data_IF_292281297676
#
_entry.id   IF_292281297676
#
_cell.length_a   1.000
_cell.length_b   1.000
_cell.length_c   1.000
_cell.angle_alpha   90.00
_cell.angle_beta   90.00
_cell.angle_gamma   90.00
#
_symmetry.space_group_name_H-M   'P 1'
#
loop_
_entity.id
_entity.type
_entity.pdbx_description
1 polymer ?
#
# COMPACT_ATOMS: atom_id res chain seq x y z
N UNK A 1 -49.51 26.49 -42.62
CA UNK A 1 -49.51 28.15 -41.95
C UNK A 1 -48.25 28.49 -41.35
N UNK A 2 -47.76 30.00 -41.13
CA UNK A 2 -46.90 30.62 -40.78
C UNK A 2 -45.38 30.07 -40.77
N UNK A 3 -44.20 31.04 -40.78
CA UNK A 3 -42.87 31.01 -40.70
C UNK A 3 -42.10 31.71 -39.59
N UNK A 4 -41.18 31.50 -39.17
CA UNK A 4 -40.43 32.03 -38.57
C UNK A 4 -38.96 31.30 -38.17
N UNK A 5 -37.66 31.08 -38.52
CA UNK A 5 -36.76 31.78 -39.01
C UNK A 5 -36.07 33.21 -38.06
N UNK A 6 -35.09 32.73 -37.65
CA UNK A 6 -33.49 33.40 -37.75
C UNK A 6 -32.58 32.60 -37.03
N UNK A 7 -31.32 33.15 -38.07
CA UNK A 7 -29.57 33.16 -37.61
C UNK A 7 -29.55 33.89 -37.31
N UNK A 8 -27.54 34.47 -37.05
CA UNK A 8 -26.65 33.07 -36.69
C UNK A 8 -25.73 34.10 -36.25
N UNK A 9 -25.13 32.76 -35.81
CA UNK A 9 -23.43 33.21 -35.42
C UNK A 9 -22.63 34.78 -34.83
N UNK A 10 -21.63 33.93 -33.28
CA UNK A 10 -20.86 35.56 -32.81
C UNK A 10 -19.60 34.10 -32.41
N UNK A 11 -18.50 33.86 -32.94
CA UNK A 11 -17.40 34.26 -33.51
C UNK A 11 -16.25 34.25 -31.79
N UNK A 12 -15.37 33.75 -32.38
CA UNK A 12 -14.03 33.70 -31.78
C UNK A 12 -12.96 34.54 -31.80
N UNK A 13 -12.80 35.57 -30.64
CA UNK A 13 -11.54 36.42 -30.69
C UNK A 13 -10.24 35.84 -29.62
N UNK A 14 -9.00 36.07 -30.43
CA UNK A 14 -8.01 35.88 -29.38
C UNK A 14 -7.06 36.74 -28.74
N UNK A 15 -6.10 36.23 -28.21
CA UNK A 15 -5.13 37.17 -26.77
C UNK A 15 -4.57 38.23 -27.54
N UNK A 16 -4.49 38.89 -26.47
CA UNK A 16 -3.20 40.10 -26.42
C UNK A 16 -2.88 40.65 -24.96
N UNK A 17 -1.77 40.85 -24.77
CA UNK A 17 -0.65 40.90 -23.93
C UNK A 17 -0.23 42.39 -23.52
N UNK A 18 -0.19 43.03 -22.61
CA UNK A 18 0.76 44.26 -21.72
C UNK A 18 0.82 44.80 -20.51
N UNK A 19 2.26 44.91 -20.46
CA UNK A 19 2.33 45.58 -19.05
C UNK A 19 2.06 45.71 -17.93
N UNK A 20 2.68 45.22 -16.98
CA UNK A 20 3.47 45.79 -15.60
C UNK A 20 2.97 46.79 -15.12
N UNK A 21 2.59 47.39 -13.88
CA UNK A 21 3.09 47.98 -12.64
C UNK A 21 3.00 48.08 -11.32
N UNK A 22 3.70 47.63 -10.33
CA UNK A 22 4.45 47.48 -8.89
C UNK A 22 3.65 47.88 -8.18
N UNK A 23 3.22 46.53 -7.37
CA UNK A 23 3.08 47.41 -5.15
C UNK A 23 2.60 45.93 -4.72
N UNK A 24 4.03 45.84 -3.79
CA UNK A 24 3.99 44.85 -2.94
C UNK A 24 3.55 45.03 -1.93
N UNK A 25 3.01 44.50 -1.04
CA UNK A 25 2.87 44.62 0.70
C UNK A 25 3.68 43.29 1.21
N UNK A 26 4.95 43.39 1.68
CA UNK A 26 5.75 42.41 2.74
C UNK A 26 5.10 41.23 3.11
N UNK A 27 4.88 40.64 3.02
CA UNK A 27 3.91 39.10 4.13
C UNK A 27 5.33 38.90 4.64
N UNK A 28 5.39 39.15 6.05
CA UNK A 28 6.34 38.77 6.69
C UNK A 28 6.92 36.65 6.95
N UNK A 29 7.32 36.26 6.62
CA UNK A 29 7.67 35.38 6.09
C UNK A 29 8.17 34.90 7.87
N UNK A 30 7.16 34.56 8.65
CA UNK A 30 7.48 33.81 9.95
C UNK A 30 7.97 32.25 9.88
N UNK A 31 9.31 32.26 9.34
CA UNK A 31 9.95 30.75 9.62
C UNK A 31 9.69 30.50 10.73
N UNK A 32 8.88 29.98 11.25
CA UNK A 32 8.99 29.18 12.70
C UNK A 32 9.46 27.56 12.27
N UNK A 33 10.29 28.16 12.67
CA UNK A 33 11.90 26.77 12.97
C UNK A 33 10.63 25.63 14.14
N UNK A 34 9.92 24.84 13.91
CA UNK A 34 9.87 23.84 14.33
C UNK A 34 11.32 22.89 14.55
N UNK A 35 12.11 23.43 15.38
CA UNK A 35 13.04 22.19 15.76
C UNK A 35 12.04 20.91 15.67
N UNK A 36 12.11 19.92 14.57
CA UNK A 36 11.86 18.34 15.00
C UNK A 36 12.43 17.73 15.92
N UNK A 37 11.75 17.90 16.95
CA UNK A 37 11.61 16.93 17.90
C UNK A 37 11.63 15.41 17.48
N UNK A 38 12.75 14.81 17.15
CA UNK A 38 12.48 13.90 16.51
C UNK A 38 12.60 12.94 17.88
N UNK A 39 11.23 12.42 17.77
CA UNK A 39 10.93 11.54 19.06
C UNK A 39 11.20 9.85 18.04
N UNK A 40 12.20 10.16 17.97
CA UNK A 40 12.71 8.67 17.97
C UNK A 40 12.62 8.18 19.09
N UNK A 41 12.00 6.85 19.42
CA UNK A 41 11.93 6.35 20.62
C UNK A 41 13.44 5.46 20.85
N UNK A 42 14.50 6.41 21.05
CA UNK A 42 15.67 5.68 21.49
C UNK A 42 15.62 4.58 22.43
N UNK A 43 15.26 3.38 22.60
CA UNK A 43 15.19 2.38 23.20
C UNK A 43 15.54 1.10 22.42
N UNK A 44 15.44 1.24 21.58
CA UNK A 44 16.31 0.03 20.73
C UNK A 44 18.05 0.30 20.46
N UNK A 45 18.83 0.07 22.07
CA UNK A 45 19.93 0.36 21.99
C UNK A 45 20.36 -0.87 21.29
N UNK A 46 20.48 -1.13 20.06
CA UNK A 46 21.44 -2.31 19.53
C UNK A 46 23.00 -2.70 20.47
N UNK A 47 23.17 -2.60 21.66
CA UNK A 47 24.48 -3.08 22.05
C UNK A 47 24.81 -4.27 21.23
N UNK A 48 26.07 -3.89 19.79
CA UNK A 48 26.73 -5.17 19.52
C UNK A 48 27.66 -5.54 20.19
N UNK A 49 27.77 -6.19 21.54
CA UNK A 49 28.10 -7.29 22.03
C UNK A 49 28.30 -8.55 21.15
N UNK A 50 29.66 -8.83 21.16
CA UNK A 50 30.30 -10.62 20.23
C UNK A 50 29.60 -12.01 21.25
N UNK A 51 28.41 -12.06 20.76
CA UNK A 51 27.90 -12.49 21.66
C UNK A 51 27.09 -14.04 21.03
N UNK A 52 28.31 -15.63 21.06
CA UNK A 52 28.02 -16.67 20.96
C UNK A 52 26.32 -17.04 21.32
N UNK A 53 26.01 -17.27 19.85
CA UNK A 53 23.94 -17.03 19.99
C UNK A 53 23.18 -16.88 21.40
N UNK A 54 23.51 -16.54 22.32
CA UNK A 54 22.14 -16.98 23.42
C UNK A 54 20.99 -15.91 22.77
N UNK A 55 20.02 -17.42 23.25
CA UNK A 55 18.70 -17.31 22.84
C UNK A 55 18.21 -16.48 24.13
N UNK A 56 18.04 -14.83 23.60
CA UNK A 56 17.29 -13.95 24.16
C UNK A 56 15.96 -14.45 24.17
N UNK A 57 15.39 -14.48 25.84
CA UNK A 57 14.14 -14.28 25.63
C UNK A 57 13.31 -13.25 25.60
N UNK A 58 11.48 -13.35 25.27
CA UNK A 58 10.85 -11.70 25.40
C UNK A 58 11.10 -11.39 27.57
N UNK A 59 11.56 -12.05 28.11
CA UNK A 59 11.61 -12.02 29.62
C UNK A 59 12.66 -10.90 29.94
N UNK A 60 13.65 -11.25 28.85
CA UNK A 60 15.15 -10.39 29.32
C UNK A 60 14.92 -9.17 28.67
N UNK A 61 13.85 -8.59 28.51
CA UNK A 61 13.75 -7.91 27.07
C UNK A 61 12.85 -6.62 27.90
N UNK A 62 11.67 -7.41 27.75
CA UNK A 62 10.03 -6.72 28.28
C UNK A 62 9.69 -7.74 29.10
N UNK A 63 10.18 -7.94 30.70
CA UNK A 63 9.44 -8.91 31.31
C UNK A 63 7.82 -8.92 32.20
N UNK A 64 7.52 -7.79 31.60
CA UNK A 64 5.87 -7.23 31.45
C UNK A 64 4.92 -7.74 30.49
N UNK A 65 5.73 -8.29 29.22
CA UNK A 65 4.72 -8.31 28.09
C UNK A 65 3.81 -9.56 27.98
N UNK A 66 2.80 -9.51 27.75
CA UNK A 66 1.57 -10.00 27.84
C UNK A 66 0.73 -9.73 26.54
N UNK A 67 0.02 -11.00 26.45
CA UNK A 67 -0.91 -11.13 24.92
C UNK A 67 -0.13 -11.14 23.45
N UNK A 68 -0.56 -10.53 23.03
CA UNK A 68 -0.30 -10.03 21.42
C UNK A 68 1.48 -9.44 21.13
N UNK A 69 1.61 -8.67 22.29
CA UNK A 69 2.70 -7.68 22.61
C UNK A 69 3.99 -8.97 22.84
N UNK A 70 3.42 -9.76 23.72
CA UNK A 70 4.27 -10.88 23.88
C UNK A 70 4.69 -12.29 22.39
N UNK A 71 3.35 -12.31 21.55
CA UNK A 71 3.47 -13.02 20.87
C UNK A 71 4.40 -12.07 19.87
N UNK A 72 4.35 -11.22 19.55
CA UNK A 72 5.00 -10.13 18.42
C UNK A 72 6.97 -10.03 18.64
N UNK A 73 6.95 -10.15 20.01
CA UNK A 73 8.58 -9.69 20.63
C UNK A 73 9.31 -11.54 20.20
N UNK A 74 8.31 -12.60 20.85
CA UNK A 74 8.67 -13.68 20.78
C UNK A 74 9.06 -14.11 19.31
N UNK A 75 8.32 -13.57 18.73
CA UNK A 75 8.47 -13.73 16.97
C UNK A 75 9.72 -12.90 16.63
N UNK A 76 9.68 -11.83 16.59
CA UNK A 76 10.96 -11.26 16.46
C UNK A 76 12.24 -11.84 16.84
N UNK A 77 12.12 -12.48 17.74
CA UNK A 77 13.26 -12.74 18.46
C UNK A 77 13.52 -14.26 17.81
N UNK A 78 12.45 -15.03 17.43
CA UNK A 78 12.77 -15.99 16.54
C UNK A 78 13.30 -15.86 15.30
N UNK A 79 13.21 -14.28 14.52
CA UNK A 79 13.16 -14.05 13.54
C UNK A 79 12.02 -14.12 12.35
N UNK A 80 10.77 -14.87 12.86
CA UNK A 80 9.96 -15.24 12.09
C UNK A 80 8.60 -13.98 11.98
N UNK A 81 8.15 -13.79 10.86
CA UNK A 81 6.89 -12.75 10.86
C UNK A 81 5.74 -13.20 10.83
N UNK A 82 4.40 -12.75 11.81
CA UNK A 82 3.74 -13.61 12.33
C UNK A 82 2.57 -13.84 11.38
N UNK A 83 2.51 -12.11 10.48
CA UNK A 83 1.93 -11.66 9.21
C UNK A 83 2.67 -12.44 7.84
N UNK A 84 3.42 -12.91 7.79
CA UNK A 84 3.78 -13.72 6.67
C UNK A 84 2.84 -13.32 5.70
N UNK A 85 1.90 -14.91 5.74
CA UNK A 85 1.01 -14.86 4.84
C UNK A 85 0.19 -13.60 4.16
N UNK A 86 0.01 -12.31 4.49
CA UNK A 86 -0.78 -11.18 4.04
C UNK A 86 -0.22 -10.60 2.84
N UNK A 87 1.22 -10.99 3.06
CA UNK A 87 2.29 -10.82 1.77
C UNK A 87 2.02 -11.55 0.78
N UNK A 88 1.40 -12.00 0.10
CA UNK A 88 1.27 -13.11 -1.25
C UNK A 88 2.40 -12.67 -2.44
N UNK A 89 3.39 -13.28 -2.62
CA UNK A 89 4.40 -12.81 -3.28
C UNK A 89 4.57 -14.47 -4.31
N UNK A 90 4.43 -14.09 -5.97
CA UNK A 90 4.97 -15.27 -6.25
C UNK A 90 4.80 -14.90 -7.69
N UNK A 91 5.04 -15.69 -8.94
CA UNK A 91 4.94 -15.78 -10.41
C UNK A 91 3.13 -15.18 -10.54
N UNK A 92 3.33 -14.91 -12.18
CA UNK A 92 1.99 -14.46 -12.88
C UNK A 92 1.15 -16.11 -12.84
N UNK A 93 0.26 -15.93 -12.57
CA UNK A 93 -0.73 -17.15 -12.32
C UNK A 93 -1.13 -17.56 -13.30
N UNK A 94 -0.94 -18.98 -14.29
CA UNK A 94 -1.46 -19.64 -15.06
C UNK A 94 -2.73 -20.90 -14.79
N UNK A 95 -3.23 -21.62 -15.01
CA UNK A 95 -4.60 -22.80 -15.48
C UNK A 95 -3.46 -23.36 -14.74
N UNK A 96 -2.62 -23.92 -15.02
CA UNK A 96 -1.40 -25.36 -15.13
C UNK A 96 -1.14 -24.80 -13.43
N UNK A 97 -0.36 -23.59 -13.15
CA UNK A 97 0.49 -22.94 -12.23
C UNK A 97 -0.27 -21.98 -12.13
N UNK A 98 -1.11 -22.31 -10.65
CA UNK A 98 -2.00 -20.68 -10.36
C UNK A 98 -1.06 -19.89 -9.42
N UNK A 99 -1.74 -18.64 -9.12
CA UNK A 99 -1.25 -17.95 -8.05
C UNK A 99 -1.45 -18.37 -6.35
N UNK A 100 -0.64 -19.00 -5.74
CA UNK A 100 -1.21 -19.76 -4.55
C UNK A 100 -1.46 -18.57 -3.25
N UNK A 101 -2.70 -18.65 -3.12
CA UNK A 101 -2.77 -17.39 -2.14
C UNK A 101 -3.31 -18.38 -0.49
N UNK A 102 -2.18 -18.19 0.73
CA UNK A 102 -2.07 -18.84 1.97
C UNK A 102 -3.79 -18.08 2.44
N UNK A 103 -3.93 -19.07 3.53
CA UNK A 103 -5.33 -18.23 4.51
C UNK A 103 -5.28 -19.32 5.84
N UNK A 104 -5.71 -18.85 6.70
CA UNK A 104 -6.10 -19.40 7.42
C UNK A 104 -7.50 -19.78 7.83
N UNK A 105 -8.14 -19.40 6.62
CA UNK A 105 -10.03 -20.08 6.82
C UNK A 105 -9.83 -20.66 5.30
N UNK A 106 -11.11 -20.97 4.83
CA UNK A 106 -11.40 -21.36 4.00
C UNK A 106 -11.80 -20.36 2.45
N UNK A 107 -11.99 -19.31 3.26
CA UNK A 107 -12.35 -18.04 2.42
C UNK A 107 -11.34 -16.93 2.47
N UNK A 108 -11.08 -15.93 1.38
CA UNK A 108 -10.07 -15.21 2.04
C UNK A 108 -10.61 -14.02 0.39
N UNK A 109 -10.08 -12.59 0.93
CA UNK A 109 -10.21 -11.20 -0.12
C UNK A 109 -8.85 -11.36 -0.41
N UNK A 110 -9.21 -11.29 -1.58
CA UNK A 110 -7.96 -11.01 -2.29
C UNK A 110 -8.14 -9.76 -3.54
N UNK A 111 -7.37 -8.73 -3.78
CA UNK A 111 -7.28 -8.23 -4.69
C UNK A 111 -6.07 -8.30 -5.94
N UNK A 112 -6.47 -8.58 -7.03
CA UNK A 112 -5.54 -8.39 -8.06
C UNK A 112 -5.17 -7.26 -8.50
N UNK A 113 -3.87 -6.96 -8.80
CA UNK A 113 -3.05 -5.62 -9.26
C UNK A 113 -2.80 -5.80 -10.61
N UNK A 114 -3.10 -7.06 -11.52
CA UNK A 114 -2.62 -7.25 -12.52
C UNK A 114 -0.82 -7.86 -12.52
N UNK A 115 -0.66 -7.82 -13.60
CA UNK A 115 1.04 -8.38 -13.88
C UNK A 115 1.72 -7.09 -14.20
N UNK A 116 2.58 -7.62 -15.10
CA UNK A 116 3.79 -6.93 -15.66
C UNK A 116 3.49 -6.00 -16.98
N UNK A 117 3.81 -4.77 -17.33
CA UNK A 117 3.31 -4.15 -18.90
C UNK A 117 1.71 -4.20 -19.12
N UNK A 118 1.64 -4.83 -19.81
CA UNK A 118 0.16 -4.93 -20.93
C UNK A 118 -1.05 -5.54 -19.54
N UNK A 119 -0.69 -6.16 -18.56
CA UNK A 119 -1.55 -6.75 -18.05
C UNK A 119 -1.59 -6.27 -16.55
N UNK A 120 -1.30 -5.00 -16.81
CA UNK A 120 -0.84 -4.07 -15.28
C UNK A 120 -2.79 -2.94 -15.49
N UNK A 121 -3.69 -3.06 -14.39
CA UNK A 121 -4.75 -2.57 -14.08
C UNK A 121 -5.08 -1.97 -12.44
N UNK A 122 -5.97 -2.02 -12.84
CA UNK A 122 -6.66 -1.16 -11.43
C UNK A 122 -7.02 -2.22 -10.54
N UNK A 123 -6.86 -2.39 -9.26
CA UNK A 123 -7.00 -3.29 -8.04
C UNK A 123 -8.70 -3.94 -7.81
N UNK A 124 -8.30 -5.07 -8.78
CA UNK A 124 -9.54 -6.23 -8.75
C UNK A 124 -10.43 -6.73 -8.10
N UNK A 125 -10.89 -6.55 -6.47
CA UNK A 125 -10.84 -7.53 -5.53
C UNK A 125 -12.43 -8.56 -5.38
N UNK A 126 -12.12 -9.42 -4.98
CA UNK A 126 -12.46 -10.67 -5.20
C UNK A 126 -12.77 -11.66 -3.52
N UNK A 127 -13.75 -12.41 -3.37
CA UNK A 127 -13.89 -13.23 -2.30
C UNK A 127 -12.81 -14.72 -3.02
N UNK A 128 -11.64 -15.12 -2.71
CA UNK A 128 -11.60 -16.45 -3.34
C UNK A 128 -11.99 -17.76 -2.18
N UNK A 129 -12.53 -18.80 -2.32
CA UNK A 129 -12.90 -19.90 -1.77
C UNK A 129 -12.14 -20.98 -1.98
N UNK A 130 -12.09 -22.00 -0.92
CA UNK A 130 -11.29 -23.47 -1.06
C UNK A 130 -11.96 -24.31 -2.11
N UNK A 131 -11.22 -25.33 -2.68
CA UNK A 131 -11.47 -25.86 -3.76
C UNK A 131 -12.57 -25.43 -5.14
N UNK A 132 -12.21 -23.97 -5.24
CA UNK A 132 -12.96 -22.86 -6.24
C UNK A 132 -12.04 -22.09 -6.71
N UNK A 133 -10.70 -22.34 -7.93
CA UNK A 133 -10.36 -21.41 -8.69
C UNK A 133 -10.71 -19.82 -9.19
N UNK A 134 -10.18 -19.30 -8.87
CA UNK A 134 -10.80 -17.71 -9.53
C UNK A 134 -9.84 -16.90 -10.60
N UNK A 135 -10.61 -16.84 -11.81
CA UNK A 135 -10.07 -16.16 -12.43
C UNK A 135 -10.29 -14.88 -12.71
N UNK A 136 -8.78 -14.27 -12.77
CA UNK A 136 -9.32 -12.48 -13.01
C UNK A 136 -9.81 -11.71 -14.20
N UNK A 137 -11.05 -11.17 -14.02
CA UNK A 137 -11.78 -10.65 -14.85
C UNK A 137 -11.20 -10.23 -16.32
N UNK A 138 -10.04 -9.43 -15.61
CA UNK A 138 -9.09 -7.91 -16.58
C UNK A 138 -7.74 -8.97 -17.33
N UNK A 139 -7.01 -9.17 -16.35
CA UNK A 139 -5.47 -10.30 -16.81
C UNK A 139 -5.63 -11.20 -17.12
N UNK A 140 -6.95 -12.07 -16.90
CA UNK A 140 -6.91 -13.81 -16.75
C UNK A 140 -5.91 -14.31 -15.79
N UNK A 141 -5.32 -13.64 -15.23
CA UNK A 141 -4.30 -14.72 -13.82
C UNK A 141 -5.65 -15.66 -13.17
N UNK A 142 -4.36 -17.00 -12.67
CA UNK A 142 -5.43 -17.58 -11.81
C UNK A 142 -4.96 -17.75 -10.47
N UNK A 143 -6.02 -18.02 -9.58
CA UNK A 143 -5.82 -17.75 -8.43
C UNK A 143 -6.37 -19.16 -7.17
N UNK A 144 -5.74 -19.43 -6.63
CA UNK A 144 -6.28 -20.73 -5.66
C UNK A 144 -6.04 -20.62 -4.18
N UNK A 145 -6.82 -20.69 -3.42
CA UNK A 145 -6.42 -20.83 -1.74
C UNK A 145 -5.60 -22.02 -1.23
N UNK A 146 -4.70 -22.04 -0.63
CA UNK A 146 -4.19 -23.26 0.52
C UNK A 146 -4.12 -22.68 1.71
N UNK A 147 -4.74 -23.53 2.79
CA UNK A 147 -5.41 -23.79 4.03
C UNK A 147 -4.98 -24.61 4.42
#
# INVERSE_FOLDING_TARGET
>A
MLRRLLSSHLKTLASSAAAAATATPRSASASARFAALSRSCLYFSTQSEDATAIKKKVEDIMPIATGHEREELQAELEGRNILEIDHPEGPFGTKEAPAVVKSYYDKRIVGCPGGEGEDEHDVVWFWLEKDKPHECPVCAQYFVVSS
#
